data_IF_671380727735
#
_entry.id   IF_671380727735
#
_cell.length_a   1.000
_cell.length_b   1.000
_cell.length_c   1.000
_cell.angle_alpha   90.00
_cell.angle_beta   90.00
_cell.angle_gamma   90.00
#
_symmetry.space_group_name_H-M   'P 1'
#
loop_
_entity.id
_entity.type
_entity.pdbx_description
1 polymer ?
#
# COMPACT_ATOMS: atom_id res chain seq x y z
N UNK A 1 6.41 4.62 -34.08
CA UNK A 1 4.90 5.20 -34.49
C UNK A 1 4.29 5.45 -32.88
N UNK A 2 4.26 6.85 -32.85
CA UNK A 2 3.60 7.42 -31.12
C UNK A 2 2.26 7.22 -31.49
N UNK A 3 2.20 6.04 -30.57
CA UNK A 3 0.17 5.97 -30.88
C UNK A 3 -0.56 7.21 -29.68
N UNK A 4 0.18 8.25 -29.50
CA UNK A 4 -0.20 9.30 -28.55
C UNK A 4 -0.12 10.54 -29.54
N UNK A 5 -1.23 11.14 -29.29
CA UNK A 5 -1.64 12.29 -30.71
C UNK A 5 -2.23 13.31 -29.36
N UNK A 6 -1.95 14.41 -29.21
CA UNK A 6 -2.31 15.48 -28.65
C UNK A 6 -3.54 15.91 -28.62
N UNK A 7 -3.92 15.89 -30.05
CA UNK A 7 -5.68 16.62 -30.58
C UNK A 7 -6.47 15.21 -29.84
N UNK A 8 -6.18 14.08 -29.06
CA UNK A 8 -7.26 12.81 -28.60
C UNK A 8 -6.84 13.65 -26.91
N UNK A 9 -8.12 13.23 -26.74
CA UNK A 9 -8.58 13.40 -25.02
C UNK A 9 -7.86 12.10 -24.25
N UNK A 10 -7.26 11.92 -23.28
CA UNK A 10 -6.13 11.08 -22.97
C UNK A 10 -7.20 11.61 -21.31
N UNK A 11 -7.36 10.04 -21.00
CA UNK A 11 -8.35 9.95 -19.70
C UNK A 11 -7.21 8.52 -18.76
N UNK A 12 -7.06 8.79 -17.30
CA UNK A 12 -5.97 8.44 -16.58
C UNK A 12 -7.16 7.42 -15.63
N UNK A 13 -7.13 6.95 -15.68
CA UNK A 13 -7.55 5.80 -14.20
C UNK A 13 -6.59 5.20 -13.28
N UNK A 14 -6.85 5.55 -11.94
CA UNK A 14 -5.68 4.97 -10.91
C UNK A 14 -7.07 4.05 -10.18
N UNK A 15 -6.53 3.40 -9.88
CA UNK A 15 -7.33 1.91 -9.08
C UNK A 15 -6.06 1.52 -8.20
N UNK A 16 -6.55 1.18 -6.73
CA UNK A 16 -6.06 0.25 -6.34
C UNK A 16 -5.92 0.09 -4.35
N UNK A 17 -5.64 -0.41 -3.84
CA UNK A 17 -5.01 -0.31 -2.24
C UNK A 17 -3.66 -0.34 -1.99
N UNK A 18 -3.35 0.05 -0.90
CA UNK A 18 -2.33 0.08 -0.17
C UNK A 18 -0.87 0.75 -1.07
N UNK A 19 0.14 -0.44 -0.92
CA UNK A 19 1.45 -0.20 -1.62
C UNK A 19 1.36 0.61 -3.05
N UNK A 20 -0.38 0.42 -3.51
CA UNK A 20 -0.22 0.96 -5.26
C UNK A 20 -0.25 2.17 -5.61
N UNK A 21 -0.41 2.63 -4.38
CA UNK A 21 -0.25 4.77 -4.73
C UNK A 21 1.38 4.99 -4.71
N UNK A 22 2.43 3.74 -4.55
CA UNK A 22 3.59 4.00 -4.71
C UNK A 22 4.06 3.91 -6.37
N UNK A 23 3.18 2.98 -6.95
CA UNK A 23 3.28 2.38 -8.39
C UNK A 23 2.53 3.35 -9.18
N UNK A 24 1.22 4.57 -8.75
CA UNK A 24 0.96 5.50 -9.21
C UNK A 24 1.85 6.77 -9.40
N UNK A 25 2.35 7.18 -8.43
CA UNK A 25 3.61 7.79 -8.03
C UNK A 25 3.91 7.67 -9.53
N UNK A 26 4.95 6.77 -9.47
CA UNK A 26 5.97 6.47 -10.94
C UNK A 26 5.07 6.58 -11.88
N UNK A 27 4.04 5.46 -12.50
CA UNK A 27 2.95 5.89 -13.89
C UNK A 27 2.60 7.79 -14.01
N UNK A 28 2.37 8.03 -12.82
CA UNK A 28 2.66 9.46 -13.22
C UNK A 28 3.49 10.30 -13.73
N UNK A 29 4.98 9.92 -13.10
CA UNK A 29 6.46 10.65 -13.25
C UNK A 29 6.85 10.42 -14.62
N UNK A 30 6.46 8.91 -15.16
CA UNK A 30 6.68 8.64 -16.89
C UNK A 30 5.41 9.01 -17.30
N UNK A 31 4.37 9.56 -17.52
CA UNK A 31 3.73 10.06 -18.36
C UNK A 31 3.78 11.64 -18.27
N UNK A 32 4.35 12.02 -17.34
CA UNK A 32 4.88 14.05 -17.27
C UNK A 32 6.37 13.48 -18.13
N UNK A 33 7.10 12.84 -17.67
CA UNK A 33 8.30 12.88 -18.59
C UNK A 33 8.38 12.77 -19.95
N UNK A 34 7.52 11.71 -20.45
CA UNK A 34 7.04 11.28 -21.92
C UNK A 34 5.53 12.79 -22.41
N UNK A 35 5.45 13.99 -21.80
CA UNK A 35 5.21 14.72 -21.96
C UNK A 35 3.62 14.90 -22.40
N UNK A 36 2.81 13.75 -21.75
CA UNK A 36 1.27 12.86 -22.14
C UNK A 36 0.73 14.24 -21.47
N UNK A 37 -0.15 14.65 -22.22
CA UNK A 37 -1.10 15.41 -21.60
C UNK A 37 -2.45 14.58 -20.88
N UNK A 38 -2.87 14.84 -19.78
CA UNK A 38 -4.00 14.41 -19.47
C UNK A 38 -4.97 15.09 -19.30
N UNK A 39 -6.03 15.09 -19.93
CA UNK A 39 -7.19 15.99 -19.62
C UNK A 39 -8.55 15.58 -19.11
N UNK A 40 -8.83 13.93 -18.30
CA UNK A 40 -9.63 13.69 -17.64
C UNK A 40 -8.86 12.82 -16.43
N UNK A 41 -9.11 13.13 -15.20
CA UNK A 41 -8.48 11.79 -13.91
C UNK A 41 -9.63 11.45 -13.38
N UNK A 42 -9.50 10.28 -13.28
CA UNK A 42 -10.63 9.50 -12.45
C UNK A 42 -9.43 8.50 -10.79
N UNK A 43 -10.33 8.16 -9.87
CA UNK A 43 -9.43 7.60 -8.94
C UNK A 43 -9.86 6.29 -7.95
N UNK A 44 -10.09 5.57 -7.69
CA UNK A 44 -10.63 4.68 -6.51
C UNK A 44 -9.70 4.31 -5.54
N UNK A 45 -9.91 4.31 -4.55
CA UNK A 45 -9.53 3.80 -3.29
C UNK A 45 -7.59 4.70 -3.77
N UNK A 46 -7.01 4.14 -3.14
CA UNK A 46 -5.58 5.15 -2.72
C UNK A 46 -5.29 5.82 -4.53
N UNK A 47 -5.71 5.34 -5.40
CA UNK A 47 -5.66 6.40 -6.79
C UNK A 47 -6.60 7.29 -6.69
N UNK A 48 -7.59 7.59 -5.42
CA UNK A 48 -8.05 8.36 -5.69
C UNK A 48 -7.16 10.01 -5.53
N UNK A 49 -6.18 9.67 -4.19
CA UNK A 49 -4.94 10.67 -3.73
C UNK A 49 -4.44 11.26 -5.03
N UNK A 50 -4.24 10.42 -5.54
CA UNK A 50 -3.18 10.23 -6.85
C UNK A 50 -3.64 10.56 -8.35
N UNK A 51 -5.05 10.63 -8.29
CA UNK A 51 -6.06 11.68 -9.28
C UNK A 51 -6.10 12.68 -8.72
N UNK A 52 -6.37 13.11 -7.49
CA UNK A 52 -6.85 14.18 -7.20
C UNK A 52 -5.75 15.35 -7.17
N UNK A 53 -4.27 14.91 -6.92
CA UNK A 53 -3.01 15.72 -7.24
C UNK A 53 -2.45 16.04 -8.96
N UNK A 54 -2.74 14.53 -9.34
CA UNK A 54 -2.72 15.04 -11.12
C UNK A 54 -3.92 16.25 -11.65
N UNK A 55 -4.99 15.97 -10.87
CA UNK A 55 -5.94 17.52 -11.65
C UNK A 55 -5.86 18.45 -11.39
N UNK A 56 -5.04 18.77 -9.71
CA UNK A 56 -4.28 20.27 -9.81
C UNK A 56 -2.99 20.57 -9.87
N UNK A 57 -2.31 19.56 -11.29
CA UNK A 57 -1.23 19.74 -11.57
C UNK A 57 0.16 19.70 -10.60
N UNK A 58 0.00 18.84 -9.25
CA UNK A 58 0.81 18.27 -8.27
C UNK A 58 1.29 17.20 -8.61
N UNK A 59 1.16 16.79 -9.50
CA UNK A 59 1.67 15.37 -9.86
C UNK A 59 3.07 15.15 -9.23
N UNK A 60 3.99 15.71 -9.09
CA UNK A 60 5.65 16.31 -9.14
C UNK A 60 5.50 15.68 -7.76
N UNK A 61 4.41 16.23 -6.53
CA UNK A 61 4.59 16.59 -5.41
C UNK A 61 4.42 14.85 -4.74
N UNK A 62 3.85 13.51 -5.59
CA UNK A 62 4.03 12.14 -5.23
C UNK A 62 4.75 11.53 -5.29
N UNK A 63 5.99 12.02 -6.47
CA UNK A 63 6.97 11.43 -6.68
C UNK A 63 8.41 12.35 -6.45
N UNK A 64 8.33 13.60 -5.99
CA UNK A 64 9.43 14.20 -4.95
C UNK A 64 10.03 13.25 -3.99
N UNK A 65 11.24 14.09 -3.77
CA UNK A 65 12.16 13.59 -2.28
C UNK A 65 11.22 14.10 -0.84
N UNK A 66 10.56 15.47 -1.23
CA UNK A 66 9.85 15.78 -0.25
C UNK A 66 8.33 15.35 -0.54
N UNK A 67 8.31 14.57 -1.30
CA UNK A 67 6.89 14.19 -1.66
C UNK A 67 5.50 13.71 -0.70
N UNK A 68 4.89 13.26 -1.31
CA UNK A 68 3.87 12.63 -0.11
C UNK A 68 4.12 10.82 0.24
N UNK A 69 4.49 10.27 -0.35
CA UNK A 69 5.02 8.92 -0.80
C UNK A 69 6.27 8.73 0.49
N UNK A 70 7.19 9.53 0.54
CA UNK A 70 8.29 9.64 1.28
C UNK A 70 8.38 10.58 2.78
N UNK A 71 7.05 10.79 2.64
CA UNK A 71 6.96 11.80 4.08
C UNK A 71 6.85 11.05 5.30
N UNK A 72 7.18 11.03 6.42
CA UNK A 72 7.17 10.39 7.44
C UNK A 72 5.67 9.99 8.19
N UNK A 73 4.89 10.65 7.71
CA UNK A 73 3.67 10.54 8.24
C UNK A 73 3.09 8.94 7.12
N UNK A 74 3.59 8.71 6.23
CA UNK A 74 2.54 8.13 5.24
C UNK A 74 3.62 6.65 5.76
N UNK A 75 4.83 6.22 6.00
CA UNK A 75 5.53 5.93 6.30
C UNK A 75 5.11 4.85 7.77
N UNK A 76 4.79 5.39 8.60
CA UNK A 76 4.06 5.31 9.76
C UNK A 76 2.67 4.33 9.48
N UNK A 77 2.03 4.63 8.36
CA UNK A 77 0.80 4.15 8.23
C UNK A 77 1.55 2.63 7.52
N UNK A 78 2.81 2.02 6.73
CA UNK A 78 2.92 0.96 6.87
C UNK A 78 3.89 0.21 7.59
N UNK A 79 3.80 0.94 8.69
CA UNK A 79 4.86 0.60 9.76
C UNK A 79 3.99 -0.17 10.44
N UNK A 80 4.22 -1.67 10.55
CA UNK A 80 3.89 -2.89 11.38
C UNK A 80 3.50 -2.50 13.13
N UNK A 81 2.21 -1.65 13.22
CA UNK A 81 2.29 -1.57 14.59
C UNK A 81 2.44 -2.84 15.25
N UNK A 82 3.02 -2.76 16.81
CA UNK A 82 3.68 -3.67 17.66
C UNK A 82 1.99 -3.93 18.51
N UNK A 83 0.84 -3.28 18.43
CA UNK A 83 0.10 -3.49 18.69
C UNK A 83 -0.62 -4.43 18.09
N UNK A 84 -0.65 -4.73 16.68
CA UNK A 84 -1.00 -5.77 15.94
C UNK A 84 0.19 -7.25 16.00
N UNK A 85 0.84 -7.36 16.57
CA UNK A 85 2.03 -8.35 16.30
C UNK A 85 1.79 -8.93 18.07
N UNK A 86 1.65 -7.75 18.97
CA UNK A 86 1.36 -8.80 20.32
C UNK A 86 0.08 -9.70 20.47
N UNK A 87 -1.21 -9.53 20.33
CA UNK A 87 -2.21 -10.63 20.56
C UNK A 87 -1.67 -11.62 19.70
N UNK A 88 -1.51 -11.45 18.36
CA UNK A 88 -1.31 -13.16 17.78
C UNK A 88 -0.13 -13.83 18.43
N UNK A 89 0.91 -13.13 18.80
CA UNK A 89 2.15 -14.09 19.85
C UNK A 89 1.81 -14.15 21.10
N UNK A 90 0.52 -14.05 21.98
CA UNK A 90 -0.07 -13.95 23.10
C UNK A 90 -0.36 -15.32 22.82
N UNK A 91 -1.35 -15.50 21.89
CA UNK A 91 -2.31 -16.21 21.67
C UNK A 91 -1.27 -17.64 20.86
N UNK A 92 -0.02 -17.07 20.72
CA UNK A 92 0.68 -18.30 20.16
C UNK A 92 1.48 -19.21 21.56
N UNK A 93 1.57 -18.30 22.25
CA UNK A 93 2.17 -18.74 23.69
C UNK A 93 1.40 -19.57 24.57
N UNK A 94 0.28 -19.04 24.63
CA UNK A 94 -0.99 -19.55 25.29
C UNK A 94 -1.28 -20.57 24.79
N UNK A 95 -1.80 -21.10 23.57
CA UNK A 95 -1.64 -22.38 23.01
C UNK A 95 -0.44 -23.32 23.07
N UNK A 96 0.81 -23.05 22.94
CA UNK A 96 1.96 -23.64 23.14
C UNK A 96 1.82 -24.29 24.60
N UNK A 97 1.44 -23.63 25.91
CA UNK A 97 1.45 -24.02 27.12
C UNK A 97 0.56 -24.64 27.67
N UNK A 98 -0.89 -24.53 26.37
CA UNK A 98 -1.52 -25.39 26.82
C UNK A 98 -1.35 -26.91 26.37
N UNK A 99 -0.69 -27.30 25.00
CA UNK A 99 -0.32 -27.99 24.65
C UNK A 99 0.93 -28.66 25.38
N UNK A 100 1.51 -28.31 25.95
CA UNK A 100 2.28 -28.76 26.83
C UNK A 100 1.92 -29.46 28.22
N UNK A 101 0.92 -28.72 28.74
CA UNK A 101 0.17 -29.24 29.85
C UNK A 101 -0.44 -30.40 29.24
N UNK A 102 -0.97 -30.58 28.46
CA UNK A 102 -1.99 -31.86 27.66
C UNK A 102 -1.16 -32.85 27.69
N UNK A 103 0.05 -32.90 27.19
CA UNK A 103 1.17 -33.48 27.02
C UNK A 103 1.68 -33.97 28.10
N UNK A 104 1.78 -33.51 28.95
CA UNK A 104 2.13 -33.51 30.67
C UNK A 104 1.61 -34.46 31.38
N UNK A 105 0.18 -34.13 31.21
CA UNK A 105 -1.56 -34.95 32.18
C UNK A 105 -1.49 -36.13 31.21
N UNK A 106 -1.17 -36.01 29.45
CA UNK A 106 -1.60 -37.32 29.21
C UNK A 106 -0.52 -38.52 29.30
N UNK A 107 1.02 -38.16 28.97
CA UNK A 107 2.21 -39.28 28.73
C UNK A 107 1.74 -40.22 30.11
N UNK A 108 1.75 -39.84 31.40
CA UNK A 108 1.52 -40.53 32.65
C UNK A 108 0.35 -41.50 32.90
N UNK A 109 -1.01 -41.39 32.16
CA UNK A 109 -1.82 -42.08 32.02
C UNK A 109 -1.57 -43.46 31.37
N UNK A 110 -0.67 -43.31 30.07
CA UNK A 110 -0.81 -44.30 29.01
C UNK A 110 0.25 -45.35 29.94
N UNK A 111 0.74 -45.03 30.84
CA UNK A 111 2.15 -45.82 31.46
C UNK A 111 2.04 -46.25 33.10
N UNK A 112 0.65 -45.98 32.77
CA UNK A 112 -0.03 -46.49 34.98
C UNK A 112 -0.92 -47.68 34.04
#
# INVERSE_FOLDING_TARGET
MSLYSPERRTALVLCGTGAHGAYHAGVLRALQEAGVKIDIVAGHGIGAAGAALAAIGGSSRVWEDNGIWRSPRVRSLYAWKRTAIVPPLMCAALALVLLMTIVAVALPIENA
#
